data_IF_668748314737
#
_entry.id   IF_668748314737
#
_cell.length_a   1.000
_cell.length_b   1.000
_cell.length_c   1.000
_cell.angle_alpha   90.00
_cell.angle_beta   90.00
_cell.angle_gamma   90.00
#
_symmetry.space_group_name_H-M   'P 1'
#
loop_
_entity.id
_entity.type
_entity.pdbx_description
1 polymer ?
#
# COMPACT_ATOMS: atom_id res chain seq x y z
N UNK A 1 40.38 28.22 -23.51
CA UNK A 1 40.05 26.89 -23.07
C UNK A 1 39.22 26.50 -22.31
N UNK A 2 38.23 26.03 -22.72
CA UNK A 2 36.41 26.31 -22.49
C UNK A 2 36.24 24.51 -22.21
N UNK A 3 36.00 24.50 -20.78
CA UNK A 3 35.52 23.73 -20.31
C UNK A 3 33.63 23.09 -20.32
N UNK A 4 33.31 22.37 -21.14
CA UNK A 4 32.04 21.89 -21.00
C UNK A 4 31.93 20.91 -20.24
N UNK A 5 31.24 21.44 -18.85
CA UNK A 5 31.32 20.51 -18.01
C UNK A 5 29.86 19.78 -18.78
N UNK A 6 30.06 18.90 -19.20
CA UNK A 6 29.01 17.94 -19.55
C UNK A 6 28.42 17.32 -18.20
N UNK A 7 26.85 17.48 -18.10
CA UNK A 7 25.90 17.85 -17.58
C UNK A 7 25.13 16.46 -18.27
N UNK A 8 26.17 14.94 -17.01
CA UNK A 8 25.55 13.65 -17.60
C UNK A 8 24.32 13.93 -16.90
N UNK A 9 23.41 14.02 -18.07
CA UNK A 9 22.04 13.32 -18.07
C UNK A 9 21.78 12.06 -17.71
N UNK A 10 21.77 11.71 -16.17
CA UNK A 10 21.53 10.03 -15.81
C UNK A 10 20.35 10.22 -16.50
N UNK A 11 19.58 9.28 -17.03
CA UNK A 11 18.43 8.32 -17.34
C UNK A 11 17.57 8.44 -16.59
N UNK A 12 16.37 9.23 -16.75
CA UNK A 12 15.23 9.04 -15.80
C UNK A 12 14.95 7.71 -15.29
N UNK A 13 15.02 6.43 -16.51
CA UNK A 13 14.53 5.07 -15.83
C UNK A 13 15.88 4.46 -14.87
N UNK A 14 16.72 5.39 -14.46
CA UNK A 14 17.81 4.65 -13.61
C UNK A 14 17.31 5.59 -12.19
N UNK A 15 16.43 6.67 -12.31
CA UNK A 15 15.97 7.20 -10.95
C UNK A 15 14.50 6.29 -10.19
N UNK A 16 13.64 5.47 -11.05
CA UNK A 16 12.71 5.76 -10.08
C UNK A 16 13.15 3.74 -9.47
N UNK A 17 14.48 3.05 -10.30
CA UNK A 17 14.81 2.09 -9.91
C UNK A 17 15.15 2.42 -8.64
N UNK A 18 16.27 3.42 -8.57
CA UNK A 18 17.22 3.60 -7.57
C UNK A 18 16.09 4.46 -5.96
N UNK A 19 15.35 5.08 -6.42
CA UNK A 19 14.11 5.13 -5.82
C UNK A 19 13.32 4.07 -4.74
N UNK A 20 12.82 3.09 -5.66
CA UNK A 20 12.09 1.76 -5.43
C UNK A 20 12.56 0.84 -4.24
N UNK A 21 14.39 0.63 -4.93
CA UNK A 21 15.25 0.00 -4.23
C UNK A 21 16.02 0.25 -2.74
N UNK A 22 15.90 1.81 -2.92
CA UNK A 22 16.67 2.41 -1.49
C UNK A 22 15.67 2.43 -0.77
N UNK A 23 14.21 2.76 -0.79
CA UNK A 23 13.28 2.88 -0.41
C UNK A 23 12.70 1.75 0.51
N UNK A 24 12.76 0.38 -0.21
CA UNK A 24 12.50 -0.55 0.45
C UNK A 24 13.31 -1.02 1.20
N UNK A 25 14.57 -0.95 1.34
CA UNK A 25 15.70 -1.26 1.95
C UNK A 25 15.44 -0.42 3.39
N UNK A 26 15.39 1.11 3.49
CA UNK A 26 15.19 1.93 4.60
C UNK A 26 13.85 0.93 4.65
N UNK A 27 12.66 0.85 4.66
CA UNK A 27 11.95 0.27 5.22
C UNK A 27 12.12 -0.92 6.04
N UNK A 28 12.35 -1.66 5.32
CA UNK A 28 13.00 -2.80 5.98
C UNK A 28 13.80 -2.99 7.39
N UNK A 29 14.59 -1.82 7.09
CA UNK A 29 15.61 -1.31 8.38
C UNK A 29 15.17 -0.82 9.49
N UNK A 30 14.02 0.17 9.19
CA UNK A 30 13.02 0.73 10.13
C UNK A 30 12.31 0.05 10.52
N UNK A 31 11.74 -1.21 9.88
CA UNK A 31 10.81 -2.62 10.20
C UNK A 31 11.30 -3.09 11.76
N UNK A 32 12.34 -3.54 11.25
CA UNK A 32 13.20 -4.66 11.80
C UNK A 32 13.58 -3.98 12.96
N UNK A 33 14.40 -2.23 13.17
CA UNK A 33 14.08 -1.95 14.54
C UNK A 33 13.12 -1.53 15.17
N UNK A 34 11.69 -1.38 14.64
CA UNK A 34 10.68 -1.37 15.57
C UNK A 34 9.72 -2.39 15.84
N UNK A 35 10.09 -3.73 15.34
CA UNK A 35 9.33 -5.19 15.73
C UNK A 35 8.05 -4.95 14.45
N UNK A 36 8.63 -3.75 13.37
CA UNK A 36 7.12 -4.45 12.23
C UNK A 36 6.90 -5.72 11.77
N UNK A 37 5.98 -6.53 12.24
CA UNK A 37 5.73 -7.51 11.36
C UNK A 37 5.65 -7.39 9.87
N UNK A 38 5.04 -8.76 8.77
CA UNK A 38 5.77 -9.08 7.40
C UNK A 38 4.29 -8.25 6.96
N UNK A 39 3.07 -8.04 7.48
CA UNK A 39 2.16 -7.74 7.25
C UNK A 39 1.47 -6.08 7.27
N UNK A 40 2.97 -5.58 7.68
CA UNK A 40 2.74 -4.07 7.17
C UNK A 40 4.28 -3.49 6.79
N UNK A 41 5.39 -4.40 6.94
CA UNK A 41 6.70 -3.98 6.79
C UNK A 41 6.99 -3.91 4.86
N UNK A 42 7.95 -4.04 4.08
CA UNK A 42 8.78 -3.75 3.07
C UNK A 42 8.01 -4.73 1.51
N UNK A 43 7.52 -5.42 2.67
CA UNK A 43 6.61 -7.07 1.46
C UNK A 43 5.29 -6.12 1.14
N UNK A 44 4.47 -5.94 2.08
CA UNK A 44 2.90 -5.08 1.93
C UNK A 44 3.25 -3.62 1.33
N UNK A 45 4.76 -3.25 1.17
CA UNK A 45 5.07 -1.99 1.11
C UNK A 45 5.00 -2.20 -0.97
N UNK A 46 5.59 -3.36 -1.31
CA UNK A 46 5.78 -3.92 -2.26
C UNK A 46 4.73 -4.10 -2.73
N UNK A 47 3.66 -4.89 -2.26
CA UNK A 47 2.03 -5.36 -2.38
C UNK A 47 1.46 -3.83 -3.42
N UNK A 48 1.40 -2.93 -2.41
CA UNK A 48 0.84 -1.86 -2.63
C UNK A 48 1.69 -0.86 -3.88
N UNK A 49 2.83 -0.80 -4.49
CA UNK A 49 3.31 -0.41 -5.01
C UNK A 49 2.88 -0.98 -6.55
N UNK A 50 3.01 -2.24 -6.47
CA UNK A 50 2.74 -3.28 -7.39
C UNK A 50 0.88 -2.61 -8.33
N UNK A 51 0.27 -2.35 -7.09
CA UNK A 51 -1.19 -2.43 -7.72
C UNK A 51 -1.69 -0.91 -7.97
N UNK A 52 -0.36 0.28 -7.14
CA UNK A 52 -0.52 1.57 -7.21
C UNK A 52 -0.09 2.20 -8.94
N UNK A 53 1.20 1.18 -9.47
CA UNK A 53 1.58 1.02 -11.01
C UNK A 53 0.51 0.34 -11.68
N UNK A 54 -0.05 -0.35 -11.57
CA UNK A 54 -1.25 -0.93 -12.43
C UNK A 54 -2.62 0.47 -12.36
N UNK A 55 -2.61 0.66 -11.21
CA UNK A 55 -4.05 2.07 -11.07
C UNK A 55 -3.03 3.30 -12.43
N UNK A 56 -1.47 3.56 -11.91
CA UNK A 56 -0.83 4.82 -13.19
C UNK A 56 -1.15 4.17 -14.28
N UNK A 57 -2.03 3.68 -15.00
CA UNK A 57 -1.54 2.66 -16.43
C UNK A 57 -3.10 3.57 -16.94
N UNK A 58 -4.02 4.08 -16.27
CA UNK A 58 -5.07 4.58 -16.03
C UNK A 58 -5.42 6.16 -16.21
N UNK A 59 -4.42 6.57 -15.77
CA UNK A 59 -4.50 8.39 -15.84
C UNK A 59 -2.96 8.19 -15.97
N UNK A 60 -2.75 9.37 -16.81
CA UNK A 60 -1.60 10.21 -16.96
C UNK A 60 -1.06 11.52 -16.17
N UNK A 61 0.10 10.67 -15.46
CA UNK A 61 0.72 11.45 -14.58
C UNK A 61 2.12 11.95 -14.89
N UNK A 62 2.70 12.95 -14.41
CA UNK A 62 3.74 13.90 -13.93
C UNK A 62 5.05 12.79 -13.45
N UNK A 63 6.39 13.15 -13.88
CA UNK A 63 7.12 12.37 -13.03
C UNK A 63 7.37 12.55 -11.47
N UNK A 64 7.00 13.72 -11.07
CA UNK A 64 6.69 14.25 -9.83
C UNK A 64 5.63 13.89 -9.13
N UNK A 65 4.47 13.62 -10.15
CA UNK A 65 3.21 12.91 -9.58
C UNK A 65 3.29 11.10 -9.17
N UNK A 66 4.42 10.75 -10.30
CA UNK A 66 4.77 9.39 -10.38
C UNK A 66 5.46 9.13 -9.00
N UNK A 67 6.46 9.76 -8.89
CA UNK A 67 7.54 9.72 -7.74
C UNK A 67 6.62 9.90 -6.28
N UNK A 68 5.53 11.01 -6.35
CA UNK A 68 4.87 10.95 -4.71
C UNK A 68 4.09 10.10 -4.48
N UNK A 69 3.24 9.40 -5.88
CA UNK A 69 2.42 7.68 -5.41
C UNK A 69 3.62 6.74 -5.45
N UNK A 70 4.34 6.68 -5.94
CA UNK A 70 5.57 5.44 -5.32
C UNK A 70 6.07 5.64 -4.10
N UNK A 71 6.71 6.76 -3.67
CA UNK A 71 6.77 7.02 -1.91
C UNK A 71 5.76 6.61 -1.61
N UNK A 72 4.26 7.33 -1.93
CA UNK A 72 3.32 7.24 -1.06
C UNK A 72 2.79 5.61 -0.80
N UNK A 73 2.60 4.77 -1.64
CA UNK A 73 3.03 3.61 -1.64
C UNK A 73 3.57 2.61 -0.76
N UNK A 74 5.06 2.83 -0.66
CA UNK A 74 5.64 2.25 -0.13
C UNK A 74 6.02 2.60 1.48
N UNK A 75 5.97 4.30 1.96
CA UNK A 75 6.28 4.51 3.10
C UNK A 75 4.93 4.18 3.95
N UNK A 76 3.95 4.41 3.22
CA UNK A 76 2.44 4.54 4.13
C UNK A 76 2.03 4.15 5.74
N UNK A 77 3.30 2.92 5.75
CA UNK A 77 2.52 2.36 6.91
C UNK A 77 3.38 2.25 7.78
N UNK A 78 4.52 3.24 7.38
CA UNK A 78 6.01 3.91 8.74
C UNK A 78 5.08 5.20 9.55
N UNK A 79 4.13 4.90 9.65
CA UNK A 79 3.29 6.40 10.49
C UNK A 79 2.27 5.67 11.00
N UNK A 80 1.75 3.97 10.85
CA UNK A 80 0.81 3.49 11.60
C UNK A 80 0.79 3.20 12.84
N UNK A 81 -0.33 3.45 13.93
CA UNK A 81 -0.24 4.15 14.74
C UNK A 81 -0.70 2.67 15.72
N UNK A 82 -0.62 1.49 15.01
CA UNK A 82 -0.40 -0.02 15.58
C UNK A 82 0.71 -0.08 16.05
N UNK A 83 1.85 0.63 15.37
CA UNK A 83 3.69 0.52 16.16
C UNK A 83 3.65 1.51 16.84
N UNK A 84 5.02 1.47 17.57
CA UNK A 84 5.49 2.70 19.13
C UNK A 84 5.51 4.09 16.93
N UNK A 85 5.31 5.09 17.74
CA UNK A 85 5.28 6.37 16.92
C UNK A 85 6.74 6.28 16.40
N UNK A 86 6.95 6.52 14.46
CA UNK A 86 7.89 6.80 14.58
C UNK A 86 7.78 8.41 14.94
N UNK A 87 9.61 8.79 14.72
CA UNK A 87 9.70 10.24 14.90
C UNK A 87 9.99 10.74 13.39
N UNK A 88 8.54 11.44 13.55
CA UNK A 88 8.13 11.95 11.92
C UNK A 88 10.03 12.52 11.17
N UNK A 89 10.52 13.26 12.15
CA UNK A 89 11.43 14.08 11.54
C UNK A 89 12.52 12.88 10.67
N UNK A 90 12.70 11.46 11.39
CA UNK A 90 13.90 10.59 11.19
C UNK A 90 13.39 9.86 9.76
N UNK A 91 11.55 9.88 9.56
CA UNK A 91 11.31 9.14 8.28
C UNK A 91 11.44 10.90 7.33
N UNK A 92 11.14 11.38 7.54
CA UNK A 92 11.64 12.91 6.68
C UNK A 92 12.92 12.70 6.03
N UNK A 93 13.95 12.44 6.95
CA UNK A 93 15.42 12.05 6.76
C UNK A 93 15.49 11.05 5.80
N UNK A 94 14.97 9.93 5.98
CA UNK A 94 15.02 8.56 5.17
C UNK A 94 14.48 8.27 3.90
N UNK A 95 13.39 9.62 3.82
CA UNK A 95 12.69 10.14 2.46
C UNK A 95 13.75 11.15 1.53
N UNK A 96 14.27 11.73 2.46
CA UNK A 96 15.34 12.81 1.94
C UNK A 96 16.51 12.04 1.06
N UNK A 97 17.28 10.92 1.49
CA UNK A 97 17.93 10.09 0.64
C UNK A 97 17.92 9.28 -0.62
N UNK A 98 16.50 9.84 -0.42
CA UNK A 98 15.57 9.44 -1.81
C UNK A 98 15.41 10.17 -2.97
N UNK A 99 15.15 11.23 -2.16
CA UNK A 99 14.39 12.39 -2.66
C UNK A 99 14.89 13.33 -2.42
N UNK A 100 15.27 14.64 -3.06
CA UNK A 100 15.47 15.78 -2.39
C UNK A 100 14.83 16.79 -2.79
N UNK A 101 13.76 16.30 -3.63
CA UNK A 101 12.33 17.30 -3.72
C UNK A 101 11.60 17.58 -2.37
N UNK A 102 11.86 18.65 -1.32
CA UNK A 102 10.94 18.40 -0.36
C UNK A 102 9.36 18.74 -0.65
N UNK A 103 9.33 19.60 -1.49
CA UNK A 103 7.43 19.71 -1.69
C UNK A 103 6.99 18.26 -2.05
N UNK A 104 7.42 17.16 -3.07
CA UNK A 104 7.17 15.63 -2.98
C UNK A 104 7.04 14.98 -1.71
N UNK A 105 8.03 15.09 -0.76
CA UNK A 105 8.22 14.38 0.17
C UNK A 105 7.03 14.81 1.54
N UNK A 106 6.76 16.24 1.32
CA UNK A 106 5.96 17.09 2.26
C UNK A 106 4.38 16.48 1.60
N UNK A 107 4.52 16.01 0.26
CA UNK A 107 2.68 16.28 -0.10
C UNK A 107 2.35 14.60 -0.07
N UNK A 108 4.03 13.92 -0.33
CA UNK A 108 3.70 12.54 0.42
C UNK A 108 3.63 11.96 1.58
N UNK A 109 4.16 13.07 2.45
CA UNK A 109 3.67 12.80 4.32
C UNK A 109 2.41 12.81 4.38
N UNK A 110 1.92 14.18 3.79
CA UNK A 110 0.35 14.48 4.08
C UNK A 110 -0.72 13.61 3.50
N UNK A 111 -0.14 12.83 2.58
CA UNK A 111 -1.25 11.87 2.07
C UNK A 111 -0.88 10.98 2.70
N UNK A 112 -0.16 9.70 3.62
CA UNK A 112 0.30 9.12 4.41
C UNK A 112 -0.81 9.41 5.42
N UNK A 113 -0.72 10.29 6.15
CA UNK A 113 -1.11 10.74 7.44
C UNK A 113 -2.72 10.40 7.32
N UNK A 114 -3.05 10.58 5.85
CA UNK A 114 -4.66 11.23 5.78
C UNK A 114 -5.25 9.94 4.88
N UNK A 115 -4.79 8.90 4.44
CA UNK A 115 -5.26 7.95 3.80
C UNK A 115 -5.73 6.80 4.64
N UNK A 116 -5.76 6.46 5.48
CA UNK A 116 -5.91 5.44 6.36
C UNK A 116 -7.48 5.36 6.44
N UNK A 117 -7.78 3.96 6.51
CA UNK A 117 -8.75 3.53 6.19
C UNK A 117 -10.05 3.81 7.55
N UNK A 118 -9.59 4.07 8.57
CA UNK A 118 -10.55 4.43 10.07
C UNK A 118 -10.10 6.00 10.27
N UNK A 119 -9.68 6.86 9.30
CA UNK A 119 -9.59 8.20 8.59
C UNK A 119 -10.80 8.94 7.94
N UNK A 120 -10.96 7.86 6.71
CA UNK A 120 -11.95 7.97 5.48
C UNK A 120 -12.86 7.15 5.54
N UNK A 121 -13.48 6.27 6.45
CA UNK A 121 -14.03 5.28 6.56
C UNK A 121 -15.00 5.47 7.60
N UNK A 122 -16.40 5.83 7.85
CA UNK A 122 -17.51 5.83 8.72
C UNK A 122 -18.71 4.49 8.96
N UNK A 123 -18.65 4.20 9.62
CA UNK A 123 -19.86 3.27 10.18
C UNK A 123 -21.11 4.78 10.13
N UNK A 124 -22.57 4.20 9.16
CA UNK A 124 -23.55 4.87 9.29
C UNK A 124 -24.79 4.02 9.17
N UNK A 125 -25.76 4.93 9.38
CA UNK A 125 -27.14 3.95 8.95
C UNK A 125 -27.13 4.05 7.45
N UNK A 126 -27.03 2.76 7.37
CA UNK A 126 -26.78 1.95 5.70
C UNK A 126 -25.25 1.34 5.73
N UNK A 127 -24.35 1.38 6.39
CA UNK A 127 -23.46 0.57 6.01
C UNK A 127 -21.89 1.32 6.12
N UNK A 128 -21.12 1.17 5.29
CA UNK A 128 -19.84 1.56 5.22
C UNK A 128 -19.74 2.93 4.67
N UNK A 129 -18.81 4.60 4.63
CA UNK A 129 -19.16 5.02 3.90
C UNK A 129 -18.22 6.16 3.96
N UNK A 130 -17.28 6.35 2.84
CA UNK A 130 -16.30 7.16 2.27
C UNK A 130 -16.25 8.50 2.32
N UNK A 131 -14.50 9.55 2.50
CA UNK A 131 -15.10 10.69 2.51
C UNK A 131 -13.87 10.95 2.42
N UNK A 132 -13.51 11.54 1.99
CA UNK A 132 -12.15 12.08 1.46
C UNK A 132 -11.76 13.05 2.68
N UNK A 133 -10.69 13.42 3.25
CA UNK A 133 -10.64 15.21 4.23
C UNK A 133 -10.50 15.97 3.45
N UNK A 134 -11.34 16.89 4.00
CA UNK A 134 -11.44 18.78 2.98
C UNK A 134 -10.31 18.85 2.10
N UNK A 135 -9.49 18.85 2.93
CA UNK A 135 -7.55 19.26 2.56
C UNK A 135 -6.67 18.93 1.50
N UNK A 136 -7.36 17.48 1.52
CA UNK A 136 -6.65 16.00 0.75
C UNK A 136 -7.29 16.15 -0.70
N UNK A 137 -9.09 16.55 -0.58
CA UNK A 137 -10.16 16.72 -2.01
C UNK A 137 -9.70 17.96 -2.69
N UNK A 138 -8.98 19.24 -2.19
CA UNK A 138 -8.70 20.67 -2.61
C UNK A 138 -7.53 20.21 -3.26
N UNK A 139 -6.71 19.74 -2.53
CA UNK A 139 -5.22 19.27 -3.29
C UNK A 139 -4.96 19.37 -4.90
N UNK A 140 -4.31 19.82 -5.53
CA UNK A 140 -3.78 19.59 -7.03
C UNK A 140 -3.48 18.45 -7.12
N UNK A 141 -2.79 17.21 -6.22
CA UNK A 141 -2.53 15.94 -6.54
C UNK A 141 -3.06 15.21 -6.14
N UNK A 142 -4.75 15.65 -6.23
CA UNK A 142 -5.79 14.54 -5.27
C UNK A 142 -5.54 12.82 -6.17
N UNK A 143 -5.28 13.18 -7.57
CA UNK A 143 -5.40 12.00 -8.15
C UNK A 143 -3.97 10.47 -7.33
N UNK A 144 -3.33 11.54 -6.96
CA UNK A 144 -2.07 10.62 -6.36
C UNK A 144 -2.47 10.36 -4.94
N UNK A 145 -3.00 11.31 -3.98
CA UNK A 145 -3.54 10.16 -3.02
C UNK A 145 -4.77 8.88 -3.38
N UNK A 146 -5.42 9.32 -4.53
CA UNK A 146 -6.40 8.49 -4.74
C UNK A 146 -5.88 7.10 -4.66
N UNK A 147 -4.95 6.95 -5.62
CA UNK A 147 -4.36 6.17 -6.57
C UNK A 147 -3.50 5.11 -5.03
N UNK A 148 -2.33 5.53 -4.20
CA UNK A 148 -1.69 5.52 -3.29
C UNK A 148 -3.24 4.13 -2.63
N UNK A 149 -4.23 5.08 -2.29
CA UNK A 149 -5.47 4.92 -1.17
C UNK A 149 -5.90 3.25 -1.75
N UNK A 150 -6.58 3.24 -2.91
CA UNK A 150 -7.06 2.37 -3.58
C UNK A 150 -5.79 1.33 -3.98
N UNK A 151 -4.97 1.44 -4.26
CA UNK A 151 -3.72 0.50 -4.08
C UNK A 151 -3.45 -0.28 -2.61
N UNK A 152 -3.40 0.52 -1.59
CA UNK A 152 -3.64 -0.47 -0.45
C UNK A 152 -5.13 -0.89 0.18
N UNK A 153 -5.43 -0.30 -0.19
CA UNK A 153 -7.14 -1.12 -0.01
C UNK A 153 -7.67 -2.33 -1.03
N UNK A 154 -6.91 -2.07 -2.27
CA UNK A 154 -6.57 -3.86 -3.11
C UNK A 154 -5.93 -4.62 -2.29
N UNK A 155 -4.63 -3.97 -1.66
CA UNK A 155 -3.54 -5.09 -1.59
C UNK A 155 -4.12 -5.37 0.37
N UNK A 156 -5.32 -4.70 0.60
CA UNK A 156 -6.38 -5.49 1.66
C UNK A 156 -6.90 -6.90 1.23
N UNK A 157 -7.25 -7.11 0.42
CA UNK A 157 -7.58 -8.41 -0.01
C UNK A 157 -6.38 -9.65 0.13
N UNK A 158 -5.20 -9.24 0.55
CA UNK A 158 -4.51 -10.04 0.46
C UNK A 158 -5.02 -10.55 2.59
N UNK A 159 -5.03 -11.97 2.08
CA UNK A 159 -6.00 -12.73 3.58
C UNK A 159 -4.90 -13.06 4.19
N UNK A 160 -3.58 -13.62 3.54
CA UNK A 160 -2.26 -13.49 4.48
C UNK A 160 -1.78 -12.68 5.17
N UNK A 161 -1.67 -11.71 4.42
CA UNK A 161 -1.55 -10.11 5.45
C UNK A 161 -2.31 -10.31 7.02
N UNK A 162 -3.91 -10.28 6.47
CA UNK A 162 -4.67 -10.29 8.20
C UNK A 162 -4.48 -11.28 8.75
N UNK A 163 -4.40 -12.75 8.15
CA UNK A 163 -3.81 -13.50 9.35
C UNK A 163 -2.33 -13.71 9.74
N UNK A 164 -1.44 -13.00 9.53
CA UNK A 164 -0.08 -12.94 9.45
C UNK A 164 0.16 -11.67 10.24
N UNK A 165 -0.85 -10.79 10.39
CA UNK A 165 -1.57 -9.95 11.65
C UNK A 165 -1.76 -10.31 12.85
N UNK A 166 -3.00 -11.56 12.43
CA UNK A 166 -3.24 -12.07 13.89
C UNK A 166 -2.33 -12.47 14.47
N UNK A 167 -1.86 -14.18 13.62
CA UNK A 167 -0.39 -14.40 14.00
C UNK A 167 0.47 -13.60 15.04
N UNK A 168 1.33 -11.97 14.20
CA UNK A 168 1.37 -11.64 15.51
C UNK A 168 0.96 -10.96 16.90
N UNK A 169 -0.20 -10.60 16.89
CA UNK A 169 -0.71 -9.77 17.65
C UNK A 169 -1.31 -11.17 19.02
N UNK A 170 -1.63 -12.17 18.43
CA UNK A 170 -1.88 -13.18 19.73
C UNK A 170 -2.11 -14.80 19.34
N UNK A 171 0.12 -14.51 19.64
CA UNK A 171 0.11 -15.75 18.71
C UNK A 171 0.10 -16.83 19.25
N UNK A 172 -0.53 -17.45 20.56
CA UNK A 172 -1.57 -18.18 21.18
C UNK A 172 -2.31 -18.49 20.58
N UNK A 173 -3.36 -18.10 19.86
CA UNK A 173 -4.59 -18.22 19.23
C UNK A 173 -4.38 -19.58 18.25
N UNK A 174 -5.69 -20.24 18.61
CA UNK A 174 -5.87 -21.23 17.79
C UNK A 174 -6.19 -20.87 16.07
N UNK A 175 -5.29 -21.79 14.77
CA UNK A 175 -5.86 -21.37 13.40
C UNK A 175 -7.17 -20.82 13.24
N UNK A 176 -8.13 -22.00 13.67
CA UNK A 176 -9.46 -21.95 13.34
C UNK A 176 -9.96 -20.31 13.88
N UNK A 177 -9.63 -19.96 15.29
CA UNK A 177 -10.07 -18.71 15.84
C UNK A 177 -9.11 -17.49 14.71
N UNK A 178 -8.49 -17.57 14.69
CA UNK A 178 -7.38 -16.31 13.68
C UNK A 178 -8.38 -16.36 12.13
N UNK A 179 -8.18 -17.41 11.39
CA UNK A 179 -9.13 -17.61 10.67
C UNK A 179 -10.67 -17.04 10.44
N UNK A 180 -11.42 -17.54 11.67
CA UNK A 180 -12.43 -16.82 11.90
C UNK A 180 -12.62 -15.52 12.33
N UNK A 181 -11.58 -14.73 12.56
CA UNK A 181 -11.17 -13.10 12.52
C UNK A 181 -10.81 -12.55 11.36
N UNK A 182 -10.08 -13.16 10.34
CA UNK A 182 -10.15 -13.43 8.83
C UNK A 182 -11.54 -13.16 8.22
N UNK A 183 -12.04 -14.15 8.26
CA UNK A 183 -13.43 -13.80 7.73
C UNK A 183 -14.18 -12.96 8.48
N UNK A 184 -14.07 -12.49 9.44
CA UNK A 184 -15.06 -11.41 10.34
C UNK A 184 -14.72 -10.13 9.92
N UNK A 185 -12.88 -10.05 9.37
CA UNK A 185 -12.64 -8.95 8.61
C UNK A 185 -12.55 -8.36 7.60
N UNK A 186 -12.46 -9.71 6.76
CA UNK A 186 -13.61 -9.67 5.41
C UNK A 186 -14.91 -9.31 5.31
N UNK A 187 -15.87 -9.55 5.97
CA UNK A 187 -17.52 -9.43 6.42
C UNK A 187 -17.27 -8.26 6.51
N UNK A 188 -16.98 -7.47 7.28
CA UNK A 188 -17.04 -6.12 7.65
C UNK A 188 -16.25 -4.81 6.66
N UNK A 189 -15.30 -4.90 6.36
CA UNK A 189 -14.25 -3.95 5.77
C UNK A 189 -14.25 -4.56 4.36
N UNK A 190 -13.58 -5.62 3.75
CA UNK A 190 -12.86 -6.06 2.49
C UNK A 190 -13.98 -6.46 1.57
N UNK A 191 -15.16 -7.14 2.11
CA UNK A 191 -16.31 -7.16 1.40
C UNK A 191 -17.26 -5.94 1.10
N UNK A 192 -17.13 -5.33 1.50
CA UNK A 192 -17.85 -3.88 1.28
C UNK A 192 -17.07 -2.83 0.77
N UNK A 193 -15.82 -2.61 -0.01
CA UNK A 193 -14.91 -1.96 -0.43
C UNK A 193 -15.65 -2.11 -1.93
N UNK A 194 -16.63 -2.39 -2.45
CA UNK A 194 -16.76 -2.19 -3.61
C UNK A 194 -18.19 -1.57 -3.33
N UNK A 195 -19.20 -2.66 -2.84
CA UNK A 195 -20.64 -1.99 -2.55
C UNK A 195 -21.20 -0.91 -1.94
N UNK A 196 -19.93 -0.32 -0.73
CA UNK A 196 -19.82 0.86 -0.45
C UNK A 196 -19.20 1.96 -0.94
N UNK A 197 -18.61 1.62 -2.31
CA UNK A 197 -18.08 2.53 -3.05
C UNK A 197 -16.88 3.25 -2.25
N UNK A 198 -16.59 2.75 -1.40
CA UNK A 198 -15.10 2.84 -0.89
C UNK A 198 -13.60 2.96 -1.85
N UNK A 199 -13.84 2.04 -2.77
CA UNK A 199 -13.01 2.05 -3.78
C UNK A 199 -13.17 3.08 -4.49
N UNK A 200 -12.40 3.71 -5.59
CA UNK A 200 -12.45 4.50 -7.12
C UNK A 200 -12.89 3.64 -8.08
N UNK A 201 -13.75 3.36 -8.47
CA UNK A 201 -14.27 2.65 -9.46
C UNK A 201 -14.50 2.55 -11.18
N UNK A 202 -13.74 4.17 -10.66
CA UNK A 202 -13.91 5.08 -11.87
C UNK A 202 -11.95 4.47 -12.86
N UNK A 203 -11.79 4.46 -12.03
CA UNK A 203 -10.58 3.59 -12.69
C UNK A 203 -11.08 2.16 -12.73
N UNK A 204 -10.51 1.95 -14.39
CA UNK A 204 -10.81 0.46 -15.02
C UNK A 204 -10.24 -0.78 -14.36
N UNK A 205 -8.88 -0.29 -13.75
CA UNK A 205 -8.26 -1.69 -13.32
C UNK A 205 -8.33 -1.74 -11.93
N UNK A 206 -9.02 -1.03 -10.83
CA UNK A 206 -9.38 -0.99 -9.42
C UNK A 206 -10.47 -1.96 -10.06
N UNK A 207 -11.30 -1.71 -10.58
CA UNK A 207 -13.05 -2.42 -10.87
C UNK A 207 -12.20 -3.50 -10.95
N UNK A 208 -11.66 -3.90 -12.26
CA UNK A 208 -11.48 -5.06 -12.29
C UNK A 208 -10.79 -6.20 -11.31
N UNK A 209 -9.72 -5.53 -10.98
CA UNK A 209 -8.80 -6.39 -9.82
C UNK A 209 -9.35 -6.47 -8.45
N UNK A 210 -10.30 -5.62 -8.07
CA UNK A 210 -11.06 -5.54 -6.80
C UNK A 210 -12.16 -6.47 -7.33
N UNK A 211 -13.06 -6.47 -8.50
CA UNK A 211 -13.69 -7.47 -8.31
C UNK A 211 -13.36 -9.40 -8.19
N UNK A 212 -12.52 -9.32 -9.24
CA UNK A 212 -11.53 -10.95 -9.44
C UNK A 212 -10.95 -10.69 -7.61
N UNK A 213 -10.25 -10.01 -7.01
CA UNK A 213 -10.13 -10.56 -5.21
C UNK A 213 -11.39 -11.07 -5.02
N UNK A 214 -11.96 -9.77 -4.96
CA UNK A 214 -13.75 -9.72 -3.87
C UNK A 214 -14.09 -11.75 -4.05
N UNK A 215 -14.27 -11.90 -5.45
CA UNK A 215 -14.46 -13.28 -5.49
C UNK A 215 -13.47 -14.47 -5.13
N UNK A 216 -12.21 -14.10 -5.19
CA UNK A 216 -10.97 -14.76 -4.98
C UNK A 216 -11.29 -15.53 -3.62
N UNK A 217 -11.40 -14.12 -2.81
CA UNK A 217 -11.36 -14.11 -1.22
C UNK A 217 -12.41 -14.78 -0.43
N UNK A 218 -13.89 -14.88 -1.23
CA UNK A 218 -14.92 -15.34 -0.95
C UNK A 218 -14.68 -16.93 -0.89
N UNK A 219 -14.28 -17.00 -2.26
CA UNK A 219 -14.42 -18.39 -2.45
C UNK A 219 -13.39 -18.95 -1.62
N UNK A 220 -11.99 -18.47 -1.28
CA UNK A 220 -11.21 -19.34 -0.44
C UNK A 220 -11.58 -19.41 1.41
N UNK A 221 -12.35 -18.74 1.65
CA UNK A 221 -13.15 -18.47 2.99
C UNK A 221 -14.02 -19.44 3.39
N UNK A 222 -14.85 -19.26 1.73
CA UNK A 222 -16.04 -20.46 2.01
C UNK A 222 -15.11 -22.08 2.01
N UNK A 223 -14.25 -21.96 1.24
CA UNK A 223 -13.56 -23.22 1.05
C UNK A 223 -12.32 -24.17 1.84
N UNK A 224 -12.48 -22.50 2.90
CA UNK A 224 -11.12 -22.98 3.58
C UNK A 224 -11.31 -24.58 4.25
N UNK A 225 -10.51 -25.24 4.93
CA UNK A 225 -10.53 -26.77 5.63
C UNK A 225 -9.08 -25.98 6.75
N UNK A 226 -9.34 -26.18 7.90
CA UNK A 226 -7.97 -26.31 9.08
C UNK A 226 -7.05 -27.06 8.21
N UNK A 227 -6.09 -26.22 8.54
CA UNK A 227 -4.74 -26.39 8.17
C UNK A 227 -3.38 -26.15 9.04
N UNK A 228 -2.07 -26.63 8.99
CA UNK A 228 -1.42 -25.84 9.85
C UNK A 228 -1.18 -24.57 9.08
N UNK A 229 -0.01 -23.76 10.63
CA UNK A 229 -0.07 -22.20 10.11
C UNK A 229 0.55 -22.13 8.73
N UNK A 230 1.63 -22.74 8.23
CA UNK A 230 2.50 -22.34 7.07
C UNK A 230 1.70 -22.67 5.96
N UNK A 231 0.80 -24.00 5.78
CA UNK A 231 -0.10 -24.19 4.81
C UNK A 231 -1.45 -23.06 4.79
N UNK A 232 -1.35 -22.39 5.83
CA UNK A 232 -2.70 -21.78 5.83
C UNK A 232 -2.36 -20.37 5.01
N UNK A 233 -0.97 -20.11 5.35
CA UNK A 233 -0.35 -18.65 4.69
C UNK A 233 -0.18 -18.96 3.35
N UNK A 234 -0.12 -19.69 2.82
CA UNK A 234 0.32 -20.07 1.75
C UNK A 234 -0.96 -20.39 0.94
N UNK A 235 -2.38 -20.46 1.27
CA UNK A 235 -3.89 -20.71 1.25
C UNK A 235 -4.29 -19.44 1.03
N UNK A 236 -3.98 -18.52 1.83
CA UNK A 236 -4.46 -17.08 1.59
C UNK A 236 -3.86 -16.08 1.16
N UNK A 237 -2.25 -16.90 0.29
CA UNK A 237 -2.15 -15.28 -0.54
C UNK A 237 -2.03 -15.34 -1.57
N UNK A 238 -2.31 -14.11 -1.77
CA UNK A 238 -3.52 -13.31 -3.16
C UNK A 238 -2.26 -12.95 -4.24
N UNK A 239 -1.26 -12.37 -3.60
CA UNK A 239 -0.22 -11.10 -4.13
C UNK A 239 0.52 -12.01 -5.41
N UNK A 240 0.26 -11.39 -6.68
CA UNK A 240 1.27 -12.06 -7.79
C UNK A 240 2.67 -11.69 -7.81
N UNK A 241 2.92 -11.87 -6.60
CA UNK A 241 4.66 -11.85 -6.38
C UNK A 241 5.39 -11.32 -7.99
N UNK A 242 5.09 -10.30 -8.46
CA UNK A 242 6.00 -9.47 -9.38
C UNK A 242 7.10 -9.03 -8.88
N UNK A 243 8.50 -9.14 -9.57
CA UNK A 243 9.70 -8.72 -8.93
C UNK A 243 9.61 -7.35 -9.37
N UNK A 244 11.12 -6.68 -8.45
CA UNK A 244 11.12 -4.95 -8.14
C UNK A 244 11.36 -4.52 -9.35
N UNK A 245 12.52 -5.69 -10.27
CA UNK A 245 12.95 -5.51 -11.70
C UNK A 245 11.68 -5.03 -12.53
N UNK A 246 10.81 -5.68 -13.00
CA UNK A 246 9.71 -5.39 -13.58
C UNK A 246 8.69 -4.73 -13.49
N UNK A 247 8.69 -4.27 -12.15
CA UNK A 247 7.67 -3.17 -11.61
C UNK A 247 7.98 -1.69 -11.88
N UNK A 248 9.38 -1.37 -11.44
CA UNK A 248 10.27 -0.52 -12.52
C UNK A 248 10.45 -0.55 -13.95
N UNK A 249 11.13 -1.54 -14.64
CA UNK A 249 10.35 -1.45 -15.76
C UNK A 249 9.36 -0.91 -16.58
N UNK A 250 8.36 -0.93 -16.13
CA UNK A 250 7.04 -0.50 -15.87
C UNK A 250 6.45 0.74 -15.57
N UNK A 251 7.50 0.91 -14.58
CA UNK A 251 7.69 2.84 -14.06
C UNK A 251 8.07 3.97 -15.16
N UNK A 252 8.76 3.22 -15.90
CA UNK A 252 9.04 4.11 -16.94
C UNK A 252 8.27 4.39 -18.13
#
# INVERSE_FOLDING_TARGET
MKFYLGLLFLPIAFAFDTLVHTSLQNIRKMSLARGIDNSHNHVHSKEVLYYAKELMKDVPLSDRQKKIVILGSLYHDMNDHKYPPQDLDRLILEMQDVEKDLDIITRTIFFMENMSFSKTVKYCDGGLQYTAPSDVEKCKDFVCFDIIRNADLLASYNLRRAFEYRLHKNPESSVETMVEEVHQLFIKRMGNLRSCNILSLQYDRCNVLSERFHKLCASRLKTYTPLPVKETLDYFEIYPHETIEKICQELK
#
